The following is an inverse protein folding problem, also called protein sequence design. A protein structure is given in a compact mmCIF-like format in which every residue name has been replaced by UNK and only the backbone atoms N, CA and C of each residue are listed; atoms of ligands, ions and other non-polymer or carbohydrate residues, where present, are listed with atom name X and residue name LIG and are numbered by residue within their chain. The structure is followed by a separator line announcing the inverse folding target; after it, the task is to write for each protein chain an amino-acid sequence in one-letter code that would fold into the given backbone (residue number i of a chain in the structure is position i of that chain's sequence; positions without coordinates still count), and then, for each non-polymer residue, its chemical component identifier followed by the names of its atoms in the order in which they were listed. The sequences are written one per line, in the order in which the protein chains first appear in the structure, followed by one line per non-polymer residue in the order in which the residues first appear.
data_IF_983704264647
#
_entry.id   IF_983704264647
#
_cell.length_a   1.000
_cell.length_b   1.000
_cell.length_c   1.000
_cell.angle_alpha   90.00
_cell.angle_beta   90.00
_cell.angle_gamma   90.00
#
_symmetry.space_group_name_H-M   'P 1'
#
loop_
_entity.id
_entity.type
_entity.pdbx_description
1 polymer ?
#
# COMPACT_ATOMS: atom_id res chain seq x y z
N UNK A 1 18.43 -27.52 -39.45
CA UNK A 1 17.04 -27.26 -39.17
C UNK A 1 17.37 -25.89 -38.84
N UNK A 2 16.61 -24.95 -39.65
CA UNK A 2 16.55 -23.48 -38.39
C UNK A 2 14.99 -23.01 -39.14
N UNK A 3 14.11 -22.49 -37.90
CA UNK A 3 13.35 -21.67 -38.28
C UNK A 3 13.56 -20.19 -38.31
N UNK A 4 12.54 -19.32 -38.88
CA UNK A 4 12.66 -17.98 -38.24
C UNK A 4 11.12 -17.38 -38.11
N UNK A 5 10.71 -16.66 -36.88
CA UNK A 5 9.06 -16.53 -36.73
C UNK A 5 9.39 -14.69 -37.10
N UNK A 6 8.40 -14.37 -37.78
CA UNK A 6 8.30 -12.66 -37.73
C UNK A 6 7.15 -12.27 -37.23
N UNK A 7 7.11 -11.28 -36.26
CA UNK A 7 5.78 -10.62 -36.12
C UNK A 7 5.96 -9.13 -35.92
N UNK A 8 4.91 -8.89 -37.10
CA UNK A 8 4.53 -7.51 -37.10
C UNK A 8 3.21 -7.22 -36.68
N UNK A 9 2.72 -5.50 -36.35
CA UNK A 9 1.89 -4.99 -36.08
C UNK A 9 0.86 -5.14 -37.68
N UNK A 10 -0.41 -5.69 -37.80
CA UNK A 10 -1.02 -5.46 -38.55
C UNK A 10 -2.62 -4.48 -38.20
N UNK A 11 -2.92 -4.34 -39.86
CA UNK A 11 -4.03 -3.11 -39.75
C UNK A 11 -5.25 -3.58 -39.49
N UNK A 12 -6.37 -3.41 -38.33
CA UNK A 12 -7.39 -4.27 -38.63
C UNK A 12 -8.37 -4.03 -39.74
N UNK A 13 -8.32 -2.83 -40.39
CA UNK A 13 -9.08 -2.75 -41.84
C UNK A 13 -8.91 -3.44 -42.78
N UNK A 14 -7.68 -3.60 -43.29
CA UNK A 14 -7.47 -4.19 -44.34
C UNK A 14 -6.19 -5.07 -44.39
N UNK A 15 -5.66 -5.68 -43.38
CA UNK A 15 -4.30 -6.46 -43.09
C UNK A 15 -3.46 -5.92 -43.39
N UNK A 16 -2.71 -4.85 -43.52
CA UNK A 16 -1.86 -4.47 -44.57
C UNK A 16 -0.67 -4.34 -43.03
N UNK A 17 0.79 -3.76 -43.05
CA UNK A 17 1.47 -3.43 -42.01
C UNK A 17 0.81 -2.38 -41.15
N UNK A 18 0.28 -2.45 -39.72
CA UNK A 18 -0.20 -1.20 -39.11
C UNK A 18 0.66 -0.59 -38.22
N UNK A 19 1.03 0.86 -37.89
CA UNK A 19 2.15 2.07 -37.88
C UNK A 19 1.81 1.85 -36.30
N UNK A 20 0.85 2.08 -35.69
CA UNK A 20 -0.05 2.76 -34.44
C UNK A 20 -1.42 1.88 -34.36
N UNK A 21 -0.98 1.93 -32.84
CA UNK A 21 -2.49 1.72 -32.13
C UNK A 21 -3.08 3.26 -32.08
N UNK A 22 -4.60 2.91 -32.08
CA UNK A 22 -5.16 4.52 -31.77
C UNK A 22 -6.69 3.82 -30.73
N UNK A 23 -6.64 4.71 -29.34
CA UNK A 23 -7.56 4.75 -28.59
C UNK A 23 -8.71 5.68 -28.98
N UNK A 24 -9.95 5.03 -29.02
CA UNK A 24 -11.22 6.15 -29.47
C UNK A 24 -12.27 5.65 -28.50
N UNK A 25 -13.13 6.78 -28.58
CA UNK A 25 -14.70 6.25 -27.61
C UNK A 25 -15.77 6.79 -28.11
N UNK A 26 -16.64 6.12 -28.20
CA UNK A 26 -18.24 6.21 -28.62
C UNK A 26 -18.99 5.90 -27.77
N UNK A 27 -20.14 6.75 -27.22
CA UNK A 27 -21.24 6.54 -26.35
C UNK A 27 -20.89 5.60 -25.15
N UNK A 28 -19.72 6.17 -24.29
CA UNK A 28 -18.66 5.85 -23.27
C UNK A 28 -18.11 4.33 -23.52
N UNK A 29 -18.34 4.16 -24.53
CA UNK A 29 -17.48 2.73 -24.72
C UNK A 29 -15.80 3.29 -25.65
N UNK A 30 -14.84 2.60 -24.66
CA UNK A 30 -13.49 2.41 -25.29
C UNK A 30 -13.07 1.59 -26.14
N UNK A 31 -12.74 2.13 -27.26
CA UNK A 31 -12.29 0.55 -28.24
C UNK A 31 -11.02 1.14 -28.59
N UNK A 32 -10.22 0.28 -29.38
CA UNK A 32 -8.40 0.28 -29.85
C UNK A 32 -8.89 -0.38 -31.15
N UNK A 33 -7.94 0.01 -31.77
CA UNK A 33 -7.66 0.01 -33.46
C UNK A 33 -6.43 -0.06 -33.66
N UNK A 34 -5.54 -0.98 -34.39
CA UNK A 34 -4.19 -0.86 -35.01
C UNK A 34 -4.57 -0.44 -36.68
N UNK A 35 -3.74 0.73 -36.68
CA UNK A 35 -3.96 1.06 -38.06
C UNK A 35 -2.52 1.89 -38.88
N UNK A 36 -2.31 1.55 -40.04
CA UNK A 36 -1.62 2.65 -40.97
C UNK A 36 -1.43 3.76 -41.22
N UNK A 37 -1.01 4.43 -41.47
CA UNK A 37 -0.46 5.83 -41.68
C UNK A 37 -1.77 6.46 -42.02
N UNK A 38 -2.36 5.98 -43.33
CA UNK A 38 -3.19 6.52 -44.05
C UNK A 38 -4.39 5.86 -43.53
N UNK A 39 -4.78 5.47 -42.70
CA UNK A 39 -6.25 5.07 -41.25
C UNK A 39 -6.21 5.68 -40.45
N UNK A 40 -4.89 5.60 -40.10
CA UNK A 40 -5.22 6.86 -38.75
C UNK A 40 -5.29 8.16 -38.84
N UNK A 41 -4.74 8.59 -40.10
CA UNK A 41 -5.57 10.38 -40.81
C UNK A 41 -6.66 10.14 -40.89
N UNK A 42 -7.10 9.34 -41.54
CA UNK A 42 -8.55 9.37 -41.79
C UNK A 42 -9.53 9.26 -41.12
N UNK A 43 -8.88 8.25 -39.64
CA UNK A 43 -10.19 8.49 -38.68
C UNK A 43 -9.96 9.81 -37.64
N UNK A 44 -8.72 10.47 -37.38
CA UNK A 44 -8.59 11.63 -37.18
C UNK A 44 -9.08 12.77 -37.89
N UNK A 45 -9.53 12.37 -39.21
CA UNK A 45 -10.30 13.31 -39.83
C UNK A 45 -11.63 13.85 -39.64
N UNK A 46 -12.07 12.01 -39.51
CA UNK A 46 -13.56 12.36 -39.36
C UNK A 46 -14.22 12.81 -37.94
N UNK A 47 -12.87 12.82 -36.48
CA UNK A 47 -13.11 13.57 -35.54
C UNK A 47 -12.89 15.15 -36.20
N UNK A 48 -12.25 15.75 -36.62
CA UNK A 48 -11.80 16.78 -36.78
C UNK A 48 -13.23 17.83 -36.81
N UNK A 49 -14.41 17.40 -37.10
CA UNK A 49 -15.41 18.18 -37.54
C UNK A 49 -16.03 18.59 -36.22
N UNK A 50 -16.04 17.63 -35.00
CA UNK A 50 -16.50 17.42 -33.60
C UNK A 50 -15.92 17.84 -32.56
N UNK A 51 -14.49 17.61 -33.11
CA UNK A 51 -13.37 17.84 -31.64
C UNK A 51 -13.52 19.58 -31.47
N UNK A 52 -12.95 20.48 -32.21
CA UNK A 52 -13.06 22.29 -31.96
C UNK A 52 -14.38 22.45 -31.45
N UNK A 53 -15.83 21.74 -31.42
CA UNK A 53 -16.83 22.31 -30.55
C UNK A 53 -16.92 20.91 -29.60
N UNK A 54 -16.13 20.18 -29.03
CA UNK A 54 -16.25 19.47 -28.07
C UNK A 54 -15.91 20.17 -26.91
N UNK A 55 -16.36 19.89 -25.68
CA UNK A 55 -15.72 20.11 -24.60
C UNK A 55 -15.13 18.52 -23.79
N UNK A 56 -13.86 18.54 -23.39
CA UNK A 56 -12.89 17.64 -22.95
C UNK A 56 -13.94 17.03 -22.35
N UNK A 57 -13.72 15.68 -22.16
CA UNK A 57 -14.63 14.94 -21.46
C UNK A 57 -13.90 14.49 -19.87
N UNK A 58 -12.89 14.95 -19.81
CA UNK A 58 -11.04 14.43 -18.82
C UNK A 58 -12.30 14.67 -17.21
N UNK A 59 -12.92 13.69 -16.75
CA UNK A 59 -12.54 12.94 -15.30
C UNK A 59 -12.58 13.76 -14.19
N UNK A 60 -13.75 13.39 -13.23
CA UNK A 60 -13.77 13.70 -12.03
C UNK A 60 -12.68 13.45 -11.34
N UNK A 61 -11.41 12.84 -11.95
CA UNK A 61 -10.02 12.43 -10.77
C UNK A 61 -9.29 13.93 -10.59
N UNK A 62 -10.00 15.20 -10.68
CA UNK A 62 -8.85 16.16 -10.02
C UNK A 62 -9.35 16.00 -8.19
N UNK A 63 -10.06 14.72 -8.20
CA UNK A 63 -10.13 14.61 -6.33
C UNK A 63 -9.37 13.58 -6.02
N UNK A 64 -8.87 12.93 -6.71
CA UNK A 64 -7.42 12.09 -6.56
C UNK A 64 -6.45 12.63 -6.72
N UNK A 65 -6.14 13.57 -7.21
CA UNK A 65 -4.36 14.55 -7.07
C UNK A 65 -4.42 15.41 -6.33
N UNK A 66 -5.87 16.02 -5.59
CA UNK A 66 -5.68 16.33 -4.36
C UNK A 66 -5.48 15.66 -3.02
N UNK A 67 -6.34 14.76 -2.95
CA UNK A 67 -6.36 13.92 -2.04
C UNK A 67 -4.73 13.15 -2.12
N UNK A 68 -4.58 13.10 -3.06
CA UNK A 68 -2.82 12.57 -2.80
C UNK A 68 -1.94 13.79 -2.41
N UNK A 69 -2.33 14.48 -3.04
CA UNK A 69 -1.26 15.82 -1.91
C UNK A 69 -1.59 16.25 -0.78
N UNK A 70 -3.03 16.03 -0.16
CA UNK A 70 -3.25 16.34 1.17
C UNK A 70 -2.80 15.46 2.15
N UNK A 71 -2.44 13.50 1.62
CA UNK A 71 -1.93 12.55 2.37
C UNK A 71 -0.33 12.60 2.53
N UNK A 72 -0.12 13.35 1.63
CA UNK A 72 1.74 13.27 1.69
C UNK A 72 2.11 14.69 2.71
N UNK A 73 1.62 15.69 2.49
CA UNK A 73 1.77 16.49 3.26
C UNK A 73 1.32 16.64 4.76
N UNK A 74 0.57 15.69 4.93
CA UNK A 74 0.34 14.96 6.32
C UNK A 74 1.28 14.12 6.87
N UNK A 75 1.56 12.81 6.26
CA UNK A 75 2.61 12.07 6.57
C UNK A 75 3.91 12.70 6.77
N UNK A 76 4.91 13.58 5.93
CA UNK A 76 5.69 14.78 5.95
C UNK A 76 5.54 15.65 7.26
N UNK A 77 4.86 16.01 7.79
CA UNK A 77 4.51 16.90 8.87
C UNK A 77 4.31 15.48 10.37
N UNK A 78 4.40 14.60 10.12
CA UNK A 78 4.33 13.71 11.13
C UNK A 78 5.68 12.61 11.19
N UNK A 79 6.27 12.68 10.50
CA UNK A 79 7.63 12.28 10.20
C UNK A 79 8.54 13.76 10.37
N UNK A 80 8.51 14.69 10.16
CA UNK A 80 9.62 15.57 11.13
C UNK A 80 8.82 15.46 12.72
N UNK A 81 8.13 15.60 12.86
CA UNK A 81 7.37 15.50 14.43
C UNK A 81 8.46 14.32 14.78
N UNK A 82 8.00 13.22 14.27
CA UNK A 82 8.69 12.16 14.81
C UNK A 82 10.54 12.20 14.88
N UNK A 83 10.91 12.79 14.27
CA UNK A 83 12.51 13.05 14.05
C UNK A 83 12.82 14.30 15.16
N UNK A 84 12.12 15.03 15.37
CA UNK A 84 12.31 15.81 16.66
C UNK A 84 12.05 14.96 17.95
N UNK A 85 10.98 14.64 17.80
CA UNK A 85 11.17 13.86 19.43
C UNK A 85 12.19 12.63 19.15
N UNK A 86 12.31 11.73 18.52
CA UNK A 86 13.13 10.80 18.55
C UNK A 86 15.14 11.77 18.88
N UNK A 87 15.14 12.60 18.17
CA UNK A 87 16.58 13.47 18.78
C UNK A 87 16.31 14.05 19.97
N UNK A 88 15.23 14.30 20.52
CA UNK A 88 15.29 15.01 22.04
C UNK A 88 15.79 13.63 22.89
N UNK A 89 14.60 12.64 22.66
CA UNK A 89 14.86 11.80 23.63
C UNK A 89 16.55 11.12 23.36
N UNK A 90 17.03 11.00 22.01
CA UNK A 90 18.55 10.35 22.22
C UNK A 90 19.49 11.80 22.77
N UNK A 91 19.40 12.53 22.87
CA UNK A 91 19.70 13.56 23.70
C UNK A 91 19.25 13.60 24.97
N UNK A 92 18.25 13.11 25.62
CA UNK A 92 18.03 13.12 27.29
C UNK A 92 18.44 11.60 27.97
N UNK A 93 18.42 10.45 26.85
CA UNK A 93 19.73 9.80 27.34
C UNK A 93 20.53 9.57 27.29
N UNK A 94 21.54 10.32 26.69
CA UNK A 94 22.82 11.07 26.29
C UNK A 94 23.11 11.46 27.56
N UNK A 95 22.34 12.74 28.28
CA UNK A 95 22.37 13.57 29.15
C UNK A 95 22.49 12.88 30.51
N UNK A 96 21.23 11.96 30.52
CA UNK A 96 20.93 11.26 31.66
C UNK A 96 22.38 10.09 32.00
N UNK A 97 22.87 9.49 30.51
CA UNK A 97 23.94 8.91 31.22
C UNK A 97 25.25 9.41 31.09
N UNK A 98 25.64 10.66 30.92
CA UNK A 98 26.67 11.59 31.45
C UNK A 98 26.33 11.48 32.92
N UNK A 99 25.20 12.31 33.33
CA UNK A 99 25.09 12.36 35.08
C UNK A 99 25.25 11.03 35.86
N UNK A 100 24.88 10.05 35.33
CA UNK A 100 25.35 8.12 35.95
C UNK A 100 26.41 8.27 35.55
N UNK A 101 27.26 8.53 34.71
CA UNK A 101 28.93 8.14 34.59
C UNK A 101 29.56 9.41 35.79
N UNK A 102 29.31 10.47 35.86
CA UNK A 102 29.62 11.48 36.66
C UNK A 102 29.51 11.10 37.99
N UNK A 103 28.42 10.31 38.39
CA UNK A 103 28.26 10.20 39.67
C UNK A 103 28.62 8.61 40.00
N UNK A 104 29.40 8.48 39.20
CA UNK A 104 30.08 6.61 39.35
C UNK A 104 31.54 7.40 39.15
N UNK A 105 31.75 8.35 38.94
CA UNK A 105 33.27 8.65 38.71
C UNK A 105 33.60 9.44 40.42
N UNK A 106 32.22 10.16 40.98
CA UNK A 106 32.91 11.04 42.50
C UNK A 106 32.54 9.88 43.48
N UNK A 107 32.14 8.97 43.36
CA UNK A 107 32.12 7.02 44.36
C UNK A 107 33.56 7.05 44.43
N UNK A 108 34.46 6.93 44.06
CA UNK A 108 35.52 6.06 44.39
C UNK A 108 37.08 7.14 45.27
N UNK A 109 36.47 8.22 45.28
CA UNK A 109 37.09 9.11 46.46
C UNK A 109 36.41 9.25 48.29
N UNK A 110 35.74 8.52 48.20
CA UNK A 110 35.09 8.07 49.73
C UNK A 110 35.10 6.58 50.41
N UNK A 111 35.65 6.38 51.06
CA UNK A 111 35.72 4.53 51.57
C UNK A 111 35.31 5.49 52.81
N UNK A 112 34.27 4.95 54.01
CA UNK A 112 33.96 4.19 55.06
C UNK A 112 32.33 3.85 55.45
N UNK A 113 32.44 2.34 56.18
CA UNK A 113 30.88 2.35 56.43
C UNK A 113 30.50 2.84 58.17
N UNK A 114 29.47 3.47 58.00
CA UNK A 114 29.19 3.89 59.63
C UNK A 114 27.25 3.22 59.64
N UNK A 115 27.14 2.25 60.41
CA UNK A 115 26.23 1.11 60.75
C UNK A 115 24.84 2.47 61.55
N UNK A 116 23.78 1.57 60.97
CA UNK A 116 22.61 1.53 62.13
C UNK A 116 21.79 2.14 61.59
N UNK A 117 20.43 2.13 60.70
CA UNK A 117 18.69 2.18 61.43
C UNK A 117 18.35 0.80 60.37
N UNK A 118 17.60 -0.18 60.65
CA UNK A 118 16.67 -1.17 60.53
C UNK A 118 15.36 -0.22 59.90
N UNK A 119 15.23 -1.31 59.03
CA UNK A 119 13.92 -0.66 58.62
C UNK A 119 13.63 -2.37 57.39
N UNK A 120 12.68 -2.89 57.80
CA UNK A 120 12.58 -4.40 57.06
C UNK A 120 11.69 -4.31 55.57
N UNK A 121 12.76 -5.49 54.73
CA UNK A 121 12.22 -5.66 53.37
C UNK A 121 10.60 -5.62 53.36
N UNK A 122 9.89 -5.09 53.54
CA UNK A 122 8.44 -5.62 52.95
C UNK A 122 8.05 -5.83 51.64
N UNK A 123 7.61 -6.88 50.99
CA UNK A 123 7.02 -7.78 50.39
C UNK A 123 7.72 -7.47 48.92
N UNK A 124 8.50 -8.76 48.50
CA UNK A 124 8.96 -9.45 47.29
C UNK A 124 7.38 -9.20 46.22
N UNK A 125 7.12 -8.72 45.38
CA UNK A 125 5.76 -9.01 44.91
C UNK A 125 6.44 -9.74 43.52
N UNK A 126 5.68 -10.56 43.05
CA UNK A 126 6.30 -11.98 42.42
C UNK A 126 6.15 -11.70 41.29
N UNK A 127 7.60 -11.74 41.07
CA UNK A 127 7.46 -11.63 39.38
C UNK A 127 6.62 -12.49 38.38
N UNK A 128 5.59 -11.76 37.56
CA UNK A 128 4.71 -12.91 36.63
C UNK A 128 5.13 -13.23 35.93
N UNK A 129 4.99 -14.68 35.80
CA UNK A 129 5.10 -16.20 34.94
C UNK A 129 5.14 -15.08 33.51
N UNK A 130 6.21 -15.24 32.47
CA UNK A 130 5.90 -14.86 31.19
C UNK A 130 5.15 -15.74 30.13
N UNK A 131 4.22 -17.16 30.51
CA UNK A 131 4.64 -18.29 30.23
C UNK A 131 2.89 -18.67 30.54
N UNK A 132 2.01 -17.55 31.38
CA UNK A 132 0.97 -17.93 31.49
C UNK A 132 0.00 -17.68 30.29
N UNK A 133 -0.11 -18.30 29.28
CA UNK A 133 -1.61 -17.58 28.25
C UNK A 133 -3.00 -17.78 28.67
N UNK A 134 -3.29 -16.72 28.73
CA UNK A 134 -4.93 -16.71 28.73
C UNK A 134 -6.19 -17.94 28.22
N UNK A 135 -6.07 -18.65 28.99
CA UNK A 135 -7.10 -19.63 28.54
C UNK A 135 -8.67 -19.09 28.42
N UNK A 136 -8.59 -18.91 26.41
CA UNK A 136 -9.99 -18.92 26.65
C UNK A 136 -11.17 -19.72 26.71
N UNK A 137 -11.99 -19.31 26.62
CA UNK A 137 -13.24 -20.15 26.93
C UNK A 137 -13.84 -21.27 25.57
N UNK A 138 -13.27 -22.20 25.06
CA UNK A 138 -13.59 -22.65 23.98
C UNK A 138 -14.99 -22.78 23.81
N UNK A 139 -15.81 -22.01 22.10
CA UNK A 139 -16.72 -22.45 22.55
C UNK A 139 -16.83 -23.36 21.00
N UNK A 140 -17.89 -23.70 21.33
CA UNK A 140 -17.60 -25.26 20.41
C UNK A 140 -18.87 -24.53 18.84
N UNK A 141 -17.88 -24.91 18.02
CA UNK A 141 -19.15 -24.41 16.35
C UNK A 141 -20.09 -25.25 16.37
N UNK A 142 -21.05 -24.59 16.24
CA UNK A 142 -22.11 -25.34 15.73
C UNK A 142 -21.77 -25.80 13.92
N UNK A 143 -22.88 -27.02 13.97
CA UNK A 143 -22.57 -28.28 12.39
C UNK A 143 -22.92 -27.05 11.15
N UNK A 144 -21.71 -26.51 10.33
CA UNK A 144 -21.84 -26.07 9.21
C UNK A 144 -22.98 -27.03 8.23
N UNK A 145 -23.70 -26.36 7.75
CA UNK A 145 -24.69 -27.26 7.34
C UNK A 145 -24.34 -26.85 5.14
N UNK A 146 -24.52 -28.18 4.80
CA UNK A 146 -24.13 -28.32 3.27
C UNK A 146 -24.04 -27.50 2.67
N UNK A 147 -22.41 -26.96 1.97
CA UNK A 147 -22.53 -26.47 -0.07
C UNK A 147 -23.47 -26.46 -0.70
N UNK A 148 -24.38 -25.63 -1.01
CA UNK A 148 -25.18 -25.41 -2.32
C UNK A 148 -24.57 -26.18 -2.98
N UNK A 149 -24.96 -27.21 -3.96
CA UNK A 149 -24.49 -27.45 -5.26
C UNK A 149 -24.63 -26.66 -6.05
N UNK A 150 -23.69 -26.76 -7.09
CA UNK A 150 -23.52 -25.77 -8.39
C UNK A 150 -24.51 -26.70 -9.29
N UNK A 151 -25.71 -26.09 -9.84
CA UNK A 151 -26.70 -26.63 -10.95
C UNK A 151 -26.20 -26.91 -11.80
N UNK A 152 -25.77 -27.62 -12.95
CA UNK A 152 -25.80 -27.85 -14.17
C UNK A 152 -26.39 -27.49 -15.05
N UNK A 153 -26.17 -27.04 -15.99
CA UNK A 153 -27.49 -26.90 -17.03
C UNK A 153 -27.74 -27.70 -18.06
N UNK A 154 -29.17 -28.63 -17.84
CA UNK A 154 -29.50 -29.26 -18.99
C UNK A 154 -29.34 -28.93 -20.13
N UNK A 155 -28.64 -29.43 -21.13
CA UNK A 155 -29.22 -29.54 -22.36
C UNK A 155 -30.40 -30.37 -22.46
N UNK A 156 -31.48 -29.70 -23.00
CA UNK A 156 -32.69 -30.79 -23.98
C UNK A 156 -31.91 -30.84 -24.99
N UNK A 157 -31.72 -31.89 -25.62
CA UNK A 157 -31.78 -32.52 -26.95
C UNK A 157 -33.39 -32.91 -27.55
N UNK A 158 -34.02 -32.21 -28.62
CA UNK A 158 -35.30 -32.68 -28.93
C UNK A 158 -35.24 -32.83 -30.69
N UNK A 159 -35.53 -33.65 -31.49
CA UNK A 159 -35.12 -34.11 -32.72
C UNK A 159 -34.97 -33.15 -33.61
#
# INVERSE_FOLDING_TARGET
MAERIQVELVDDIDGSPAQQSITFALDGVTYEIDLNDRHAQQLRAVFGRYIPRARTATAENSDETEKSEQKSSRQQREDQRNRRANRQLTEQIRGAARRTRERLNHRDDDEQPTSAAAAEPQGAQPVPDPDRLPSEPVQEPAPVERVAAVSLPQFSAAD
#
